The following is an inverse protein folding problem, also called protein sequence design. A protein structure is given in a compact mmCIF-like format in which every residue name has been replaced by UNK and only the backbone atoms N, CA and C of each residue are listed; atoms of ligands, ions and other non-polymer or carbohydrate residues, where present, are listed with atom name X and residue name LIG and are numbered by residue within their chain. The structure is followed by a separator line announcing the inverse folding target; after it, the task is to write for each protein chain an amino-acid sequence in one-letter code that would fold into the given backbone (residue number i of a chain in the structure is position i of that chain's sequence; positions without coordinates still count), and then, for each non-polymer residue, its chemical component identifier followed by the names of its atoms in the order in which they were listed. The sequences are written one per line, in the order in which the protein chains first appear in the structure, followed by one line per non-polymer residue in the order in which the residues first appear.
data_IF_944262941806
#
_entry.id   IF_944262941806
#
_cell.length_a   1.000
_cell.length_b   1.000
_cell.length_c   1.000
_cell.angle_alpha   90.00
_cell.angle_beta   90.00
_cell.angle_gamma   90.00
#
_symmetry.space_group_name_H-M   'P 1'
#
loop_
_entity.id
_entity.type
_entity.pdbx_description
1 polymer ?
#
# COMPACT_ATOMS: atom_id res chain seq x y z
N UNK A 1 24.45 -19.64 11.30
CA UNK A 1 24.17 -17.87 11.02
C UNK A 1 23.31 -17.71 9.94
N UNK A 2 22.64 -16.51 10.42
CA UNK A 2 21.45 -16.19 9.63
C UNK A 2 21.75 -15.39 8.67
N UNK A 3 22.00 -15.91 7.32
CA UNK A 3 22.40 -14.57 6.54
C UNK A 3 21.52 -13.75 6.44
N UNK A 4 21.73 -12.54 6.06
CA UNK A 4 20.64 -11.40 6.73
C UNK A 4 21.50 -10.08 5.00
N UNK A 5 20.40 -9.62 4.15
CA UNK A 5 20.73 -8.65 3.18
C UNK A 5 21.25 -7.67 3.81
N UNK A 6 20.93 -6.86 5.26
CA UNK A 6 21.78 -6.09 5.58
C UNK A 6 22.96 -5.68 5.42
N UNK A 7 23.76 -6.87 5.65
CA UNK A 7 25.17 -6.84 5.31
C UNK A 7 26.00 -6.34 3.72
N UNK A 8 24.59 -6.55 2.92
CA UNK A 8 24.86 -6.17 1.40
C UNK A 8 24.29 -4.63 0.87
N UNK A 9 23.72 -3.95 2.10
CA UNK A 9 23.19 -2.74 1.96
C UNK A 9 21.35 -2.56 2.01
N UNK A 10 21.04 -3.85 2.12
CA UNK A 10 19.46 -4.31 2.52
C UNK A 10 18.92 -4.48 3.35
N UNK A 11 18.07 -3.14 4.11
CA UNK A 11 17.58 -3.49 5.42
C UNK A 11 16.47 -3.68 5.40
N UNK A 12 15.81 -4.87 5.76
CA UNK A 12 14.66 -5.32 5.34
C UNK A 12 13.78 -4.79 6.37
N UNK A 13 13.75 -4.42 7.51
CA UNK A 13 13.02 -3.93 8.72
C UNK A 13 13.24 -2.38 8.67
N UNK A 14 13.81 -1.93 7.92
CA UNK A 14 13.93 -0.60 7.47
C UNK A 14 12.93 -0.13 6.45
N UNK A 15 12.91 -0.66 5.39
CA UNK A 15 11.67 -0.98 4.12
C UNK A 15 10.11 -1.13 4.64
N UNK A 16 10.01 -2.12 5.92
CA UNK A 16 9.12 -2.27 6.08
C UNK A 16 8.39 -1.00 7.33
N UNK A 17 9.39 -0.59 7.55
CA UNK A 17 8.67 0.56 8.53
C UNK A 17 8.46 1.91 7.65
N UNK A 18 9.10 2.09 6.80
CA UNK A 18 8.56 2.96 5.56
C UNK A 18 7.54 2.60 4.92
N UNK A 19 7.44 1.36 4.04
CA UNK A 19 6.26 0.66 3.57
C UNK A 19 4.74 1.00 4.90
N UNK A 20 4.72 1.37 6.20
CA UNK A 20 4.06 1.23 6.78
C UNK A 20 3.63 2.86 6.80
N UNK A 21 4.54 3.20 7.03
CA UNK A 21 4.19 4.88 7.14
C UNK A 21 4.04 5.74 6.05
N UNK A 22 4.23 4.64 4.61
CA UNK A 22 3.61 5.33 3.54
C UNK A 22 1.88 4.93 3.58
N UNK A 23 1.22 3.67 4.35
CA UNK A 23 0.25 3.05 4.16
C UNK A 23 -0.43 3.97 4.96
N UNK A 24 -0.23 4.08 6.05
CA UNK A 24 -0.64 5.45 6.70
C UNK A 24 -0.68 6.60 6.27
N UNK A 25 -0.06 7.25 5.59
CA UNK A 25 -0.08 8.54 4.48
C UNK A 25 -1.26 8.31 3.43
N UNK A 26 -1.14 7.08 2.51
CA UNK A 26 -2.53 6.81 2.12
C UNK A 26 -3.57 6.46 2.45
N UNK A 27 -3.52 5.72 3.89
CA UNK A 27 -4.94 5.70 4.58
C UNK A 27 -5.59 6.41 5.30
N UNK A 28 -4.98 7.64 5.10
CA UNK A 28 -5.86 8.86 5.69
C UNK A 28 -6.45 9.46 4.65
N UNK A 29 -6.15 9.44 3.49
CA UNK A 29 -6.80 9.55 2.04
C UNK A 29 -8.38 8.80 1.70
N UNK A 30 -8.71 7.72 2.76
CA UNK A 30 -9.43 7.23 2.31
C UNK A 30 -11.15 7.97 2.28
N UNK A 31 -10.86 8.85 3.32
CA UNK A 31 -12.01 9.61 3.93
C UNK A 31 -12.10 10.95 3.05
N UNK A 32 -11.56 11.12 1.70
CA UNK A 32 -11.70 12.36 1.21
C UNK A 32 -12.62 12.18 -0.62
N UNK A 33 -12.94 10.86 -0.75
CA UNK A 33 -13.03 9.95 -1.94
C UNK A 33 -15.11 10.60 -1.38
N UNK A 34 -15.94 11.31 -1.54
CA UNK A 34 -16.99 10.80 -1.72
C UNK A 34 -17.94 10.12 -2.68
N UNK A 35 -17.23 9.30 -3.92
CA UNK A 35 -17.61 8.85 -4.98
C UNK A 35 -17.27 7.09 -5.02
N UNK A 36 -16.48 6.89 -4.17
CA UNK A 36 -15.95 6.11 -4.09
C UNK A 36 -15.77 5.11 -2.37
N UNK A 37 -15.97 4.09 -1.80
CA UNK A 37 -15.74 3.61 -0.87
C UNK A 37 -14.35 2.58 -0.92
N UNK A 38 -13.69 2.49 0.25
CA UNK A 38 -12.03 1.98 0.01
C UNK A 38 -12.57 0.80 1.12
N UNK A 39 -12.63 -0.72 0.24
CA UNK A 39 -12.99 -2.15 1.01
C UNK A 39 -12.04 -3.01 1.60
N UNK A 40 -10.56 -2.55 1.08
CA UNK A 40 -9.26 -2.59 1.19
C UNK A 40 -8.30 -1.90 0.36
N UNK A 41 -7.72 -1.51 2.16
CA UNK A 41 -6.56 -0.43 1.65
C UNK A 41 -5.06 -0.82 1.49
N UNK A 42 -3.95 -0.11 1.69
CA UNK A 42 -2.66 -0.32 1.15
C UNK A 42 -2.13 -1.89 2.14
N UNK A 43 -2.11 -3.19 0.66
CA UNK A 43 -1.60 -4.17 0.86
C UNK A 43 0.04 -3.99 0.65
N UNK A 44 0.43 -4.67 -0.52
CA UNK A 44 1.55 -4.42 -1.14
C UNK A 44 1.34 -2.69 -2.17
N UNK A 45 1.18 -1.64 -1.86
CA UNK A 45 0.31 -0.59 -3.42
C UNK A 45 -0.60 -1.14 -3.70
N UNK A 46 -1.50 -2.06 -3.18
CA UNK A 46 -2.78 -2.29 -4.15
C UNK A 46 -3.83 -1.79 -2.93
N UNK A 47 -4.62 -2.30 -3.49
CA UNK A 47 -6.29 -1.93 -3.18
C UNK A 47 -7.54 -2.36 -3.21
N UNK A 48 -8.64 -2.33 -3.18
CA UNK A 48 -9.77 -2.66 -3.65
C UNK A 48 -11.01 -1.34 -3.58
N UNK A 49 -11.63 -0.84 -3.99
CA UNK A 49 -12.56 0.07 -3.95
C UNK A 49 -13.69 -0.25 -4.46
N UNK A 50 -14.80 0.36 -3.64
CA UNK A 50 -16.37 -0.05 -4.05
C UNK A 50 -16.55 1.05 -5.02
N UNK A 51 -17.16 1.11 -6.25
CA UNK A 51 -17.96 2.34 -7.01
C UNK A 51 -19.72 2.09 -7.26
N UNK A 52 -20.12 2.78 -7.55
CA UNK A 52 -21.33 2.82 -7.53
C UNK A 52 -22.33 1.34 -8.60
N UNK A 53 -23.01 0.98 -8.54
CA UNK A 53 -23.68 -0.05 -9.44
C UNK A 53 -23.04 -1.66 -8.52
N UNK A 54 -22.77 -1.70 -7.44
CA UNK A 54 -22.35 -2.59 -6.61
C UNK A 54 -20.88 -3.22 -7.82
N UNK A 55 -20.01 -2.75 -7.96
CA UNK A 55 -18.79 -2.99 -8.88
C UNK A 55 -17.63 -2.66 -8.16
N UNK A 56 -16.47 -3.03 -8.08
CA UNK A 56 -15.21 -3.47 -7.08
C UNK A 56 -14.27 -2.59 -7.97
N UNK A 57 -13.66 -1.92 -7.77
CA UNK A 57 -12.75 -1.47 -8.79
C UNK A 57 -10.74 -2.06 -8.30
N UNK A 58 -10.08 -2.71 -8.64
CA UNK A 58 -8.62 -3.08 -8.03
C UNK A 58 -7.92 -2.44 -8.88
N UNK A 59 -6.90 -1.75 -7.47
CA UNK A 59 -5.64 -0.65 -8.10
C UNK A 59 -4.78 -1.23 -7.40
N UNK A 60 -3.25 -1.18 -8.33
CA UNK A 60 -2.25 -1.08 -8.38
C UNK A 60 -1.36 -0.35 -8.96
N UNK A 61 -0.18 -0.05 -7.85
CA UNK A 61 0.78 0.83 -7.90
C UNK A 61 1.92 0.29 -8.23
N UNK A 62 2.92 0.44 -9.31
CA UNK A 62 3.99 -0.01 -9.42
C UNK A 62 5.31 1.01 -9.62
N UNK A 63 6.29 0.74 -9.62
CA UNK A 63 7.78 1.56 -9.43
C UNK A 63 7.73 1.86 -10.97
N UNK A 64 8.58 3.19 -11.20
CA UNK A 64 9.00 3.67 -12.62
C UNK A 64 10.04 3.47 -13.33
N UNK A 65 10.52 2.24 -12.60
CA UNK A 65 11.63 1.62 -13.05
C UNK A 65 12.82 1.96 -12.44
#
# INVERSE_FOLDING_TARGET
MVTTYKKVGVDITEIKKTQNVIGKIISSTYNSQKLAKVEHGFGHYAGIVQIPGKKFLATHTDGVG
#
